data_IF_154278859164
#
_entry.id   IF_154278859164
#
_cell.length_a   1.000
_cell.length_b   1.000
_cell.length_c   1.000
_cell.angle_alpha   90.00
_cell.angle_beta   90.00
_cell.angle_gamma   90.00
#
_symmetry.space_group_name_H-M   'P 1'
#
loop_
_entity.id
_entity.type
_entity.pdbx_description
1 polymer ?
#
# COMPACT_ATOMS: atom_id res chain seq x y z
N UNK A 1 -11.83 -11.61 -15.98
CA UNK A 1 -11.12 -11.13 -15.91
C UNK A 1 -11.83 -10.28 -14.47
N UNK A 2 -10.93 -10.13 -12.75
CA UNK A 2 -11.74 -9.59 -12.06
C UNK A 2 -11.63 -7.68 -12.57
N UNK A 3 -12.46 -6.51 -12.86
CA UNK A 3 -12.06 -5.69 -12.65
C UNK A 3 -11.17 -4.95 -11.82
N UNK A 4 -10.34 -4.13 -12.49
CA UNK A 4 -9.08 -3.61 -11.05
C UNK A 4 -9.83 -1.98 -10.53
N UNK A 5 -9.92 -2.07 -9.52
CA UNK A 5 -10.40 -0.95 -8.96
C UNK A 5 -9.54 0.47 -8.90
N UNK A 6 -10.02 1.38 -9.30
CA UNK A 6 -9.35 2.56 -9.44
C UNK A 6 -9.49 3.17 -8.39
N UNK A 7 -8.68 4.24 -7.97
CA UNK A 7 -7.78 5.06 -6.40
C UNK A 7 -6.99 6.30 -7.43
N UNK A 8 -7.62 7.19 -6.97
CA UNK A 8 -6.90 8.74 -7.41
C UNK A 8 -6.08 9.09 -6.05
N UNK A 9 -4.75 9.12 -5.88
CA UNK A 9 -4.05 9.55 -5.37
C UNK A 9 -3.35 10.99 -5.89
N UNK A 10 -2.70 11.59 -4.88
CA UNK A 10 -2.09 12.21 -5.03
C UNK A 10 0.03 12.58 -4.91
N UNK A 11 0.41 13.15 -5.68
CA UNK A 11 2.16 12.59 -5.48
C UNK A 11 2.59 13.40 -4.37
N UNK A 12 1.84 14.54 -3.90
CA UNK A 12 3.02 15.36 -2.55
C UNK A 12 3.02 14.48 -1.56
N UNK A 13 3.86 13.38 -1.27
CA UNK A 13 3.70 12.81 -0.23
C UNK A 13 5.15 13.60 0.76
N UNK A 14 5.12 13.78 1.57
CA UNK A 14 5.99 14.65 2.51
C UNK A 14 7.04 13.80 3.22
N UNK A 15 6.76 13.23 3.82
CA UNK A 15 7.50 12.51 5.14
C UNK A 15 7.70 10.69 4.74
N UNK A 16 8.96 10.14 5.31
CA UNK A 16 8.88 9.22 5.11
C UNK A 16 9.08 8.35 6.67
N UNK A 17 8.55 7.06 6.71
CA UNK A 17 8.37 6.60 7.80
C UNK A 17 8.72 5.12 8.49
N UNK A 18 8.51 4.68 9.43
CA UNK A 18 8.89 3.35 9.31
C UNK A 18 7.80 2.55 10.25
N UNK A 19 7.04 1.24 9.66
CA UNK A 19 5.91 1.06 10.57
C UNK A 19 6.16 -0.45 10.01
N UNK A 20 4.86 -1.27 11.09
CA UNK A 20 4.54 -2.28 11.10
C UNK A 20 3.42 -3.25 11.61
N UNK A 21 2.68 -4.25 11.14
CA UNK A 21 1.71 -4.99 10.71
C UNK A 21 1.19 -6.55 10.46
N UNK A 22 0.09 -6.88 10.22
CA UNK A 22 0.15 -7.98 9.92
C UNK A 22 -0.62 -8.16 8.59
N UNK A 23 -0.71 -8.08 7.40
CA UNK A 23 -0.48 -8.36 5.86
C UNK A 23 -2.00 -9.09 6.01
N UNK A 24 -2.89 -8.67 5.88
CA UNK A 24 -4.31 -9.51 5.61
C UNK A 24 -5.07 -9.36 4.12
N UNK A 25 -4.68 -9.06 3.44
CA UNK A 25 -5.23 -9.02 1.97
C UNK A 25 -4.91 -8.11 0.79
N UNK A 26 -4.57 -8.16 -0.30
CA UNK A 26 -3.75 -7.40 -1.28
C UNK A 26 -5.46 -7.86 -2.42
N UNK A 27 -5.14 -6.60 -2.71
CA UNK A 27 -6.10 -6.19 -4.01
C UNK A 27 -5.02 -5.55 -5.06
N UNK A 28 -5.67 -6.14 -6.44
CA UNK A 28 -4.63 -5.39 -7.76
C UNK A 28 -5.78 -4.44 -8.02
N UNK A 29 -5.13 -3.31 -8.12
CA UNK A 29 -5.60 -1.94 -8.65
C UNK A 29 -4.89 -0.76 -9.45
N UNK A 30 -5.65 -0.40 -9.88
CA UNK A 30 -5.32 0.98 -11.18
C UNK A 30 -5.38 2.46 -10.29
N UNK A 31 -3.88 2.84 -10.19
CA UNK A 31 -3.76 4.42 -9.51
C UNK A 31 -3.70 5.40 -10.96
N UNK A 32 -4.87 6.35 -10.37
CA UNK A 32 -4.56 7.76 -11.29
C UNK A 32 -3.94 8.65 -10.59
N UNK A 33 -3.22 9.31 -11.26
CA UNK A 33 -2.10 9.98 -10.68
C UNK A 33 -3.05 11.72 -10.47
N UNK A 34 -4.15 12.28 -10.14
CA UNK A 34 -4.47 13.62 -10.78
C UNK A 34 -4.71 13.79 -12.04
N UNK A 35 -4.79 14.72 -12.58
CA UNK A 35 -4.77 14.83 -14.00
C UNK A 35 -3.82 14.47 -15.43
N UNK A 36 -2.70 13.66 -14.30
CA UNK A 36 -1.88 12.99 -15.46
C UNK A 36 -2.51 11.76 -16.04
N UNK A 37 -1.66 12.18 -17.44
CA UNK A 37 -2.00 11.16 -18.27
C UNK A 37 -1.64 9.77 -17.70
N UNK A 38 -0.48 9.26 -17.10
CA UNK A 38 0.08 8.25 -16.51
C UNK A 38 -1.17 7.71 -16.13
N UNK A 39 -1.16 5.88 -15.94
CA UNK A 39 -1.95 5.27 -15.21
C UNK A 39 -0.62 4.38 -14.50
N UNK A 40 -0.28 3.96 -13.26
CA UNK A 40 -0.23 2.77 -12.22
C UNK A 40 -0.64 2.05 -11.44
N UNK A 41 -0.02 0.68 -12.41
CA UNK A 41 -0.78 -0.89 -11.89
C UNK A 41 -0.16 -1.02 -10.60
N UNK A 42 -1.33 -1.46 -9.19
CA UNK A 42 -0.09 -1.42 -7.85
C UNK A 42 -0.94 -2.55 -7.14
N UNK A 43 -0.75 -2.95 -6.08
CA UNK A 43 -1.39 -3.92 -5.34
C UNK A 43 -2.10 -2.61 -3.81
N UNK A 44 -3.23 -2.73 -3.74
CA UNK A 44 -3.81 -1.78 -2.48
C UNK A 44 -3.95 -3.25 -1.61
N UNK A 45 -2.69 -3.23 -0.64
CA UNK A 45 -2.38 -3.72 0.55
C UNK A 45 -3.39 -2.73 1.87
N UNK A 46 -3.65 -4.18 2.28
CA UNK A 46 -4.65 -4.17 4.08
C UNK A 46 -3.62 -4.96 5.39
N UNK A 47 -3.41 -3.58 5.90
CA UNK A 47 -2.26 -4.07 7.10
C UNK A 47 -3.27 -4.26 8.35
N UNK A 48 -3.12 -4.93 9.48
CA UNK A 48 -3.52 -4.51 10.78
C UNK A 48 -2.60 -4.35 11.32
N UNK A 49 -2.78 -2.95 12.34
CA UNK A 49 -1.33 -2.40 13.29
C UNK A 49 -2.02 -3.35 14.35
N UNK A 50 -0.59 -3.58 15.25
CA UNK A 50 -0.77 -3.80 16.64
C UNK A 50 -1.90 -3.37 17.53
N UNK A 51 -2.36 -2.33 17.27
CA UNK A 51 -3.53 -1.75 17.83
C UNK A 51 -4.81 -2.43 17.46
N UNK A 52 -4.78 -3.29 16.25
CA UNK A 52 -6.39 -3.98 15.58
C UNK A 52 -6.62 -3.06 14.38
N UNK A 53 -6.05 -1.52 14.43
CA UNK A 53 -6.84 -0.74 13.29
C UNK A 53 -6.14 -1.45 12.14
N UNK A 54 -7.08 -1.45 11.05
CA UNK A 54 -6.84 -1.76 9.71
C UNK A 54 -6.29 -0.04 9.11
N UNK A 55 -5.45 -0.57 8.41
CA UNK A 55 -4.73 0.07 7.24
C UNK A 55 -4.64 -0.23 5.87
N UNK A 56 -4.76 1.00 5.21
CA UNK A 56 -4.92 0.64 3.55
C UNK A 56 -3.19 1.31 3.32
N UNK A 57 -2.45 0.52 2.41
CA UNK A 57 -1.30 1.32 1.46
C UNK A 57 -1.33 0.71 0.13
N UNK A 58 -0.64 1.63 -0.79
CA UNK A 58 -0.59 1.39 -1.83
C UNK A 58 0.98 0.60 -1.99
N UNK A 59 1.05 -0.32 -2.66
CA UNK A 59 2.44 -0.91 -3.41
C UNK A 59 2.79 -1.55 -4.50
N UNK A 60 3.66 -1.23 -5.20
CA UNK A 60 4.76 -1.76 -6.11
C UNK A 60 4.38 -3.62 -6.52
N UNK A 61 4.43 -3.35 -7.90
CA UNK A 61 4.17 -5.05 -8.30
C UNK A 61 5.09 -5.85 -7.85
N UNK A 62 5.15 -6.39 -6.99
CA UNK A 62 6.40 -7.05 -6.47
C UNK A 62 5.24 -8.54 -6.39
N UNK A 63 5.56 -9.73 -7.02
CA UNK A 63 4.60 -11.26 -6.80
C UNK A 63 4.73 -11.71 -5.50
N UNK A 64 5.95 -11.63 -4.86
CA UNK A 64 6.35 -12.03 -3.74
C UNK A 64 5.24 -11.71 -2.47
N UNK A 65 4.60 -10.42 -2.74
CA UNK A 65 4.05 -10.17 -1.75
C UNK A 65 2.90 -11.00 -1.31
N UNK A 66 2.32 -11.96 -2.39
CA UNK A 66 1.18 -12.82 -1.65
C UNK A 66 2.27 -13.69 -1.12
N UNK A 67 3.14 -14.17 -0.79
CA UNK A 67 3.70 -14.89 0.01
C UNK A 67 3.88 -14.32 1.72
N UNK A 68 3.18 -13.29 1.61
CA UNK A 68 3.47 -12.62 2.94
C UNK A 68 1.88 -12.33 3.66
N UNK A 69 0.94 -13.05 2.68
CA UNK A 69 -0.51 -12.89 3.60
C UNK A 69 -0.11 -13.62 4.50
N UNK A 70 -0.77 -13.10 6.15
CA UNK A 70 -0.95 -13.24 6.91
C UNK A 70 0.05 -13.39 7.81
N UNK A 71 1.50 -12.93 7.23
CA UNK A 71 2.54 -12.21 8.07
C UNK A 71 2.50 -11.28 8.37
N UNK A 72 3.77 -10.99 9.33
CA UNK A 72 3.78 -10.07 10.09
C UNK A 72 4.81 -9.04 8.94
N UNK A 73 4.56 -8.48 8.54
CA UNK A 73 5.92 -6.98 8.11
C UNK A 73 6.13 -5.84 8.44
N UNK A 74 7.72 -5.92 8.52
CA UNK A 74 8.26 -4.04 8.62
C UNK A 74 8.67 -3.71 7.39
N UNK A 75 8.06 -2.31 7.09
CA UNK A 75 7.66 -1.65 5.85
C UNK A 75 7.82 -0.26 6.29
N UNK A 76 8.98 0.47 5.17
CA UNK A 76 9.01 1.94 5.38
C UNK A 76 7.16 2.52 4.45
N UNK A 77 6.98 3.33 4.47
CA UNK A 77 5.91 4.30 4.18
C UNK A 77 5.87 5.53 3.62
N UNK A 78 5.34 6.32 2.77
CA UNK A 78 5.31 7.77 2.50
C UNK A 78 3.88 8.22 3.20
N UNK A 79 4.01 8.90 3.99
CA UNK A 79 2.51 9.70 4.17
C UNK A 79 2.60 11.22 3.84
N UNK A 80 1.08 11.74 4.07
CA UNK A 80 0.54 13.21 3.37
C UNK A 80 -0.46 13.32 4.75
N UNK A 81 -0.45 13.94 5.19
CA UNK A 81 -1.48 14.32 6.05
C UNK A 81 -3.38 14.41 5.47
N UNK A 82 -4.06 13.97 5.68
CA UNK A 82 -5.23 13.86 5.39
C UNK A 82 -5.25 13.01 3.88
N UNK A 83 -4.26 12.29 3.72
CA UNK A 83 -4.19 11.43 2.32
C UNK A 83 -5.13 10.30 2.82
N UNK A 84 -6.30 10.01 1.62
CA UNK A 84 -6.73 8.94 2.20
C UNK A 84 -5.98 7.85 2.06
N UNK A 85 -4.79 7.33 1.35
CA UNK A 85 -4.33 6.22 1.56
C UNK A 85 -2.78 6.53 1.46
N UNK A 86 -1.75 5.75 2.15
CA UNK A 86 -0.51 6.00 2.47
C UNK A 86 0.43 4.89 1.14
N UNK A 87 1.73 5.48 1.01
CA UNK A 87 2.54 4.39 0.16
C UNK A 87 3.22 3.45 0.80
N UNK A 88 3.07 2.42 0.51
CA UNK A 88 4.33 1.57 0.76
C UNK A 88 5.27 1.61 0.13
N UNK A 89 6.55 1.97 0.37
CA UNK A 89 7.64 1.88 -0.54
C UNK A 89 8.73 0.82 -0.34
N UNK A 90 8.61 -0.26 0.57
CA UNK A 90 9.58 -1.19 0.44
C UNK A 90 9.11 -2.16 2.12
N UNK A 91 9.33 -3.14 1.88
CA UNK A 91 9.53 -4.52 2.86
C UNK A 91 10.67 -4.33 3.67
N UNK A 92 11.23 -4.44 4.54
CA UNK A 92 11.75 -4.99 5.38
C UNK A 92 12.21 -6.68 5.70
N UNK A 93 11.39 -6.93 6.34
CA UNK A 93 11.17 -8.27 6.82
C UNK A 93 9.89 -8.68 6.87
N UNK A 94 9.61 -10.37 6.90
CA UNK A 94 8.16 -10.54 6.79
C UNK A 94 8.58 -11.67 7.93
N UNK A 95 7.51 -12.58 8.91
CA UNK A 95 7.47 -13.36 9.75
C UNK A 95 5.99 -14.13 10.35
#
# INVERSE_FOLDING_TARGET
MKELDSYHIDLEYTYIGYTSGKLKSITPIVLRLGEHPEILQRYLLTIETRKGDLKKYVYYLDKRIFEFVDKNISFEVKFRDDAPINEMQYIYRAW
#
